data_IF_599386879377
#
_entry.id   IF_599386879377
#
_cell.length_a   1.000
_cell.length_b   1.000
_cell.length_c   1.000
_cell.angle_alpha   90.00
_cell.angle_beta   90.00
_cell.angle_gamma   90.00
#
_symmetry.space_group_name_H-M   'P 1'
#
loop_
_entity.id
_entity.type
_entity.pdbx_description
1 polymer ?
#
# COMPACT_ATOMS: atom_id res chain seq x y z
N UNK A 1 -7.20 13.80 -55.30
CA UNK A 1 -7.14 14.22 -54.22
C UNK A 1 -6.39 13.00 -53.22
N UNK A 2 -4.74 13.79 -53.52
CA UNK A 2 -3.94 12.94 -52.80
C UNK A 2 -3.57 12.51 -51.65
N UNK A 3 -4.13 11.21 -50.90
CA UNK A 3 -4.05 11.08 -49.18
C UNK A 3 -2.53 11.10 -48.68
N UNK A 4 -2.67 11.64 -47.84
CA UNK A 4 -2.04 12.52 -46.52
C UNK A 4 -1.19 10.68 -46.27
N UNK A 5 0.18 10.33 -46.30
CA UNK A 5 0.62 9.55 -45.22
C UNK A 5 0.41 9.84 -44.14
N UNK A 6 -0.32 9.08 -42.89
CA UNK A 6 -0.32 9.29 -41.52
C UNK A 6 1.35 8.77 -40.91
N UNK A 7 1.62 9.53 -39.81
CA UNK A 7 2.84 9.92 -39.39
C UNK A 7 2.89 8.25 -38.33
N UNK A 8 4.70 7.76 -38.93
CA UNK A 8 4.44 6.75 -37.75
C UNK A 8 5.27 7.26 -36.48
N UNK A 9 4.23 7.56 -35.56
CA UNK A 9 4.44 7.72 -34.00
C UNK A 9 5.81 6.39 -33.94
N UNK A 10 6.90 7.21 -33.64
CA UNK A 10 7.86 6.04 -32.95
C UNK A 10 7.63 5.18 -31.62
N UNK A 11 7.45 3.97 -31.50
CA UNK A 11 7.35 3.62 -30.07
C UNK A 11 8.15 4.52 -29.08
N UNK A 12 7.86 5.32 -27.84
CA UNK A 12 8.32 5.66 -26.94
C UNK A 12 8.51 4.61 -26.35
N UNK A 13 10.18 4.66 -25.59
CA UNK A 13 10.66 3.87 -24.85
C UNK A 13 10.08 4.10 -23.65
N UNK A 14 9.45 2.32 -23.46
CA UNK A 14 9.13 2.39 -22.24
C UNK A 14 9.76 2.59 -21.01
N UNK A 15 9.83 3.26 -19.77
CA UNK A 15 9.88 4.19 -18.72
C UNK A 15 10.67 2.96 -18.05
N UNK A 16 12.33 2.91 -17.96
CA UNK A 16 12.89 1.27 -17.32
C UNK A 16 12.28 0.89 -16.34
N UNK A 17 11.64 -0.64 -16.52
CA UNK A 17 11.37 -1.37 -15.43
C UNK A 17 12.15 -0.60 -14.07
N UNK A 18 11.11 0.16 -12.90
CA UNK A 18 11.28 0.25 -11.64
C UNK A 18 12.35 -0.85 -10.97
N UNK A 19 13.55 -0.23 -9.95
CA UNK A 19 14.26 -1.08 -9.33
C UNK A 19 13.28 -1.45 -8.56
N UNK A 20 13.70 -3.08 -8.51
CA UNK A 20 12.64 -3.79 -7.57
C UNK A 20 12.84 -3.63 -5.94
N UNK A 21 14.27 -2.95 -5.16
CA UNK A 21 13.64 -2.36 -4.10
C UNK A 21 12.92 -0.86 -4.01
N UNK A 22 12.84 -0.25 -5.04
CA UNK A 22 11.91 0.89 -4.74
C UNK A 22 10.55 0.22 -4.97
N UNK A 23 9.97 -0.39 -5.96
CA UNK A 23 8.76 -1.44 -5.92
C UNK A 23 8.11 -1.94 -4.62
N UNK A 24 9.17 -2.65 -4.53
CA UNK A 24 9.19 -3.18 -3.03
C UNK A 24 8.80 -2.23 -1.55
N UNK A 25 9.38 -1.16 -1.27
CA UNK A 25 9.60 -0.51 -0.47
C UNK A 25 8.10 -0.25 -0.91
N UNK A 26 7.53 0.81 -1.68
CA UNK A 26 6.83 1.62 -2.44
C UNK A 26 5.34 0.44 -1.75
N UNK A 27 4.94 -0.65 -1.95
CA UNK A 27 4.10 -1.74 -1.94
C UNK A 27 3.91 -2.14 -0.36
N UNK A 28 5.19 -2.32 0.22
CA UNK A 28 5.30 -2.18 1.77
C UNK A 28 5.00 -0.65 2.46
N UNK A 29 4.64 0.38 2.16
CA UNK A 29 4.52 1.78 2.39
C UNK A 29 2.90 1.60 2.03
N UNK A 30 2.00 1.32 1.02
CA UNK A 30 1.02 1.28 1.12
C UNK A 30 0.28 0.21 1.80
N UNK A 31 0.79 -1.18 2.39
CA UNK A 31 0.47 -1.83 3.43
C UNK A 31 0.47 -1.55 5.06
N UNK A 32 1.79 -0.93 4.99
CA UNK A 32 1.72 -0.34 6.34
C UNK A 32 0.91 0.92 6.51
N UNK A 33 0.55 1.66 5.73
CA UNK A 33 -0.76 2.76 5.59
C UNK A 33 -2.44 1.98 6.11
N UNK A 34 -2.47 1.08 5.08
CA UNK A 34 -3.56 0.38 5.47
C UNK A 34 -3.41 -0.30 6.68
N UNK A 35 -2.58 -0.43 7.32
CA UNK A 35 -2.60 -1.24 8.69
C UNK A 35 -3.11 -0.43 9.76
N UNK A 36 -2.65 1.21 10.07
CA UNK A 36 -3.20 1.70 10.59
C UNK A 36 -5.10 2.25 11.13
N UNK A 37 -6.17 1.89 9.97
CA UNK A 37 -7.59 1.78 10.26
C UNK A 37 -7.86 0.18 11.11
N UNK A 38 -7.07 -0.66 10.37
CA UNK A 38 -7.10 -1.86 11.44
C UNK A 38 -6.80 -1.83 12.58
N UNK A 39 -6.15 -1.65 12.73
CA UNK A 39 -5.18 -0.96 14.56
C UNK A 39 -6.20 -0.38 14.88
N UNK A 40 -6.37 0.95 14.60
CA UNK A 40 -7.43 1.34 15.41
C UNK A 40 -9.49 1.01 15.77
N UNK A 41 -9.91 0.23 14.60
CA UNK A 41 -10.28 -0.51 14.72
C UNK A 41 -10.50 -1.80 16.47
N UNK A 42 -9.42 -2.27 16.09
CA UNK A 42 -9.12 -3.42 16.85
C UNK A 42 -8.89 -2.37 18.23
N UNK A 43 -8.23 -1.25 18.56
CA UNK A 43 -8.20 -0.83 19.78
C UNK A 43 -9.51 -0.28 20.51
N UNK A 44 -10.55 -0.10 18.86
CA UNK A 44 -12.13 0.63 19.40
C UNK A 44 -12.50 -0.61 20.15
N UNK A 45 -12.44 -1.99 19.31
CA UNK A 45 -13.25 -2.87 19.63
C UNK A 45 -12.93 -4.01 20.95
N UNK A 46 -11.29 -3.33 21.22
CA UNK A 46 -10.95 -3.56 22.84
C UNK A 46 -11.26 -2.15 24.01
N UNK A 47 -12.26 -1.84 23.21
CA UNK A 47 -12.57 -0.77 24.59
C UNK A 47 -11.56 0.14 24.55
N UNK A 48 -10.34 0.32 24.07
CA UNK A 48 -9.01 1.14 24.50
C UNK A 48 -8.90 2.60 23.95
N UNK A 49 -9.47 2.38 22.68
CA UNK A 49 -9.77 3.81 22.35
C UNK A 49 -11.56 4.54 22.40
N UNK A 50 -11.77 5.32 22.71
CA UNK A 50 -13.04 5.64 22.48
C UNK A 50 -13.71 5.77 21.01
N UNK A 51 -14.83 4.88 20.51
CA UNK A 51 -15.03 5.25 19.46
C UNK A 51 -15.12 6.46 18.35
N UNK A 52 -15.00 7.44 18.57
CA UNK A 52 -15.24 9.25 17.88
C UNK A 52 -13.75 8.89 17.76
N UNK A 53 -12.90 9.07 18.61
CA UNK A 53 -11.29 9.10 17.97
C UNK A 53 -10.89 7.57 17.31
N UNK A 54 -11.31 6.53 17.32
CA UNK A 54 -11.36 5.36 16.37
C UNK A 54 -11.64 5.85 15.17
N UNK A 55 -12.92 6.46 15.26
CA UNK A 55 -13.88 6.60 13.93
C UNK A 55 -12.74 7.21 13.15
N UNK A 56 -12.32 8.17 13.65
CA UNK A 56 -11.64 9.88 13.08
C UNK A 56 -10.28 9.35 12.35
N UNK A 57 -9.50 8.38 13.33
CA UNK A 57 -8.67 7.51 12.93
C UNK A 57 -8.44 6.79 11.61
N UNK A 58 -9.75 5.46 11.99
CA UNK A 58 -10.13 5.00 10.32
C UNK A 58 -10.14 5.88 9.33
N UNK A 59 -10.90 6.70 9.22
CA UNK A 59 -10.70 7.44 8.22
C UNK A 59 -10.47 7.56 7.52
N UNK A 60 -9.19 9.10 8.63
CA UNK A 60 -8.40 9.61 8.05
C UNK A 60 -6.97 8.45 7.25
N UNK A 61 -7.14 7.24 8.30
CA UNK A 61 -6.09 6.29 7.66
C UNK A 61 -6.43 5.65 6.36
N UNK A 62 -7.79 5.48 6.51
CA UNK A 62 -8.18 4.73 5.25
C UNK A 62 -8.11 5.81 4.20
N UNK A 63 -8.34 6.89 4.11
CA UNK A 63 -8.09 8.02 2.91
C UNK A 63 -6.58 7.90 2.46
N UNK A 64 -6.32 7.84 4.01
CA UNK A 64 -4.34 7.98 3.57
C UNK A 64 -4.04 6.67 2.64
N UNK A 65 -4.49 5.64 3.38
CA UNK A 65 -4.02 4.02 2.44
C UNK A 65 -4.62 4.24 0.72
N UNK A 66 -5.36 4.90 0.70
CA UNK A 66 -6.27 5.37 -0.87
C UNK A 66 -5.78 5.65 -1.26
N UNK A 67 -4.90 7.07 -1.28
CA UNK A 67 -4.45 7.78 -1.33
C UNK A 67 -2.62 7.69 -2.05
N UNK A 68 -2.13 7.14 -0.75
CA UNK A 68 -0.90 6.05 -1.39
C UNK A 68 -0.54 4.77 -2.36
N UNK A 69 -1.46 4.06 -2.07
CA UNK A 69 -2.01 2.97 -3.14
C UNK A 69 -2.23 3.26 -4.19
N UNK A 70 -3.16 4.73 -4.55
CA UNK A 70 -3.64 5.15 -6.00
C UNK A 70 -2.40 5.69 -6.79
N UNK A 71 -1.47 6.60 -5.33
CA UNK A 71 0.27 7.37 -6.33
C UNK A 71 1.39 6.04 -6.48
N UNK A 72 1.09 4.85 -5.76
CA UNK A 72 1.60 3.72 -6.31
C UNK A 72 1.52 2.77 -7.63
N UNK A 73 0.05 2.85 -7.62
CA UNK A 73 -0.52 2.38 -8.96
C UNK A 73 -0.46 3.45 -10.02
N UNK A 74 -0.12 4.13 -9.81
CA UNK A 74 0.08 5.11 -10.77
C UNK A 74 1.21 5.01 -11.71
N UNK A 75 2.50 4.54 -10.79
CA UNK A 75 4.30 4.30 -10.86
C UNK A 75 4.34 3.21 -11.14
N UNK A 76 3.86 2.13 -10.49
CA UNK A 76 3.55 0.72 -10.56
C UNK A 76 2.68 -0.14 -10.87
N UNK A 77 2.64 -0.70 -11.97
CA UNK A 77 1.45 -1.45 -12.34
C UNK A 77 1.76 -3.09 -11.54
N UNK A 78 0.37 -3.69 -11.06
CA UNK A 78 0.26 -4.72 -10.44
C UNK A 78 1.17 -5.72 -11.22
N UNK A 79 1.72 -6.62 -10.46
CA UNK A 79 2.30 -7.78 -11.05
C UNK A 79 3.16 -8.82 -10.21
N UNK A 80 2.44 -9.26 -9.89
CA UNK A 80 1.84 -11.15 -9.22
C UNK A 80 3.42 -11.88 -9.60
N UNK A 81 3.72 -11.93 -10.97
CA UNK A 81 4.40 -12.58 -11.48
C UNK A 81 6.55 -12.35 -10.22
N UNK A 82 6.14 -10.92 -9.54
CA UNK A 82 7.23 -10.40 -8.51
C UNK A 82 7.42 -10.50 -7.40
N UNK A 83 8.71 -11.32 -7.26
CA UNK A 83 9.16 -11.74 -5.95
C UNK A 83 9.15 -10.79 -5.36
N UNK A 84 9.48 -8.91 -5.17
CA UNK A 84 9.31 -8.62 -4.69
C UNK A 84 7.72 -8.29 -3.87
N UNK A 85 6.77 -8.38 -4.30
CA UNK A 85 5.66 -8.21 -3.95
C UNK A 85 5.21 -9.36 -3.05
N UNK A 86 5.63 -10.77 -3.19
CA UNK A 86 5.55 -11.37 -1.91
C UNK A 86 6.48 -11.05 -0.70
N UNK A 87 7.61 -10.52 -0.79
CA UNK A 87 8.15 -9.87 -0.01
C UNK A 87 8.14 -8.83 0.68
N UNK A 88 7.09 -7.93 0.28
CA UNK A 88 6.29 -6.88 0.57
C UNK A 88 5.13 -7.22 1.62
N UNK A 89 4.61 -8.08 1.09
CA UNK A 89 3.69 -8.79 2.01
C UNK A 89 4.05 -9.70 3.40
N UNK A 90 5.24 -9.98 2.89
CA UNK A 90 5.77 -11.03 3.97
C UNK A 90 6.19 -10.21 5.18
N UNK A 91 7.01 -9.01 4.39
CA UNK A 91 7.16 -8.04 5.61
C UNK A 91 6.32 -7.12 6.54
N UNK A 92 5.32 -6.75 6.11
CA UNK A 92 3.75 -6.54 5.92
C UNK A 92 3.12 -7.31 7.21
N UNK A 93 3.30 -8.85 6.93
CA UNK A 93 2.48 -9.88 7.46
C UNK A 93 3.70 -9.83 9.45
N UNK A 94 4.95 -9.76 8.73
CA UNK A 94 5.90 -10.10 9.73
C UNK A 94 5.80 -8.96 10.83
N UNK A 95 5.24 -7.38 10.72
CA UNK A 95 5.05 -6.19 11.41
C UNK A 95 3.93 -6.32 12.23
N UNK A 96 2.66 -6.77 11.23
CA UNK A 96 1.06 -7.71 12.09
C UNK A 96 1.31 -7.65 13.12
N UNK A 97 2.09 -9.44 13.04
CA UNK A 97 2.77 -10.24 14.36
C UNK A 97 3.44 -9.60 15.06
N UNK A 98 4.23 -8.68 14.80
CA UNK A 98 4.89 -8.29 16.03
C UNK A 98 4.24 -6.89 16.74
N UNK A 99 3.86 -6.27 16.03
CA UNK A 99 2.93 -5.13 16.69
C UNK A 99 1.79 -5.85 17.64
N UNK A 100 0.99 -6.84 16.53
CA UNK A 100 -0.31 -8.04 17.84
C UNK A 100 0.35 -8.36 18.77
N UNK A 101 1.94 -8.86 18.63
CA UNK A 101 2.70 -9.89 19.65
C UNK A 101 2.74 -8.84 20.79
N UNK A 102 3.50 -7.91 20.64
CA UNK A 102 3.77 -6.53 21.67
C UNK A 102 2.74 -6.05 22.53
N UNK A 103 1.48 -6.06 21.89
CA UNK A 103 -0.12 -5.51 22.08
C UNK A 103 -0.49 -6.42 23.16
N UNK A 104 -0.49 -7.62 22.46
CA UNK A 104 -0.60 -8.71 23.93
C UNK A 104 0.06 -8.50 25.09
N UNK A 105 1.34 -8.40 24.92
CA UNK A 105 2.41 -8.88 26.43
C UNK A 105 1.81 -7.66 26.90
N UNK A 106 0.86 -6.25 26.98
CA UNK A 106 1.02 -5.17 27.64
C UNK A 106 -0.34 -5.51 27.88
N UNK A 107 -1.26 -6.21 27.09
CA UNK A 107 -2.70 -6.23 27.71
C UNK A 107 -3.04 -7.55 28.19
N UNK A 108 -2.27 -8.42 28.38
CA UNK A 108 -2.69 -9.73 28.90
C UNK A 108 -2.21 -10.00 30.32
#
# INVERSE_FOLDING_TARGET
>A
MPSKPKSKAKPQPLPPPPPTSALFRARLLGYLVGLVPLLALLLMFRQVLPSQVALAVVFIGFMASVWVQQRIRQRYPYDFSRRAEWWALGAYTAVVVAVTSVYLSFVG
#
